data_IF_142531506112
#
_entry.id   IF_142531506112
#
_cell.length_a   1.000
_cell.length_b   1.000
_cell.length_c   1.000
_cell.angle_alpha   90.00
_cell.angle_beta   90.00
_cell.angle_gamma   90.00
#
_symmetry.space_group_name_H-M   'P 1'
#
loop_
_entity.id
_entity.type
_entity.pdbx_description
1 polymer ?
#
# COMPACT_ATOMS: atom_id res chain seq x y z
N UNK A 1 -9.33 18.72 -41.92
CA UNK A 1 -8.78 17.56 -41.36
C UNK A 1 -7.20 17.45 -40.08
N UNK A 2 -6.90 18.30 -40.13
CA UNK A 2 -5.90 18.20 -38.66
C UNK A 2 -6.02 18.67 -37.49
N UNK A 3 -7.85 18.92 -37.22
CA UNK A 3 -8.36 19.11 -36.09
C UNK A 3 -9.37 18.08 -35.00
N UNK A 4 -9.89 16.95 -36.48
CA UNK A 4 -10.28 15.79 -36.07
C UNK A 4 -9.66 15.08 -35.21
N UNK A 5 -8.76 14.72 -36.03
CA UNK A 5 -7.75 13.71 -35.19
C UNK A 5 -6.71 14.13 -33.74
N UNK A 6 -6.84 14.98 -33.86
CA UNK A 6 -6.11 15.22 -32.24
C UNK A 6 -7.12 15.85 -30.74
N UNK A 7 -8.60 15.46 -31.22
CA UNK A 7 -9.88 15.61 -30.43
C UNK A 7 -9.99 14.26 -30.09
N UNK A 8 -9.73 12.78 -31.11
CA UNK A 8 -10.16 11.63 -30.91
C UNK A 8 -8.85 10.88 -30.13
N UNK A 9 -7.69 11.14 -29.97
CA UNK A 9 -6.63 11.61 -29.49
C UNK A 9 -6.36 11.92 -27.72
N UNK A 10 -7.21 12.97 -27.32
CA UNK A 10 -7.55 13.51 -25.99
C UNK A 10 -8.77 12.39 -25.94
N UNK A 11 -9.60 12.15 -26.28
CA UNK A 11 -10.82 11.45 -25.92
C UNK A 11 -10.02 10.13 -25.44
N UNK A 12 -9.56 9.49 -26.47
CA UNK A 12 -9.03 8.20 -26.18
C UNK A 12 -7.92 8.44 -25.16
N UNK A 13 -6.39 9.38 -24.53
CA UNK A 13 -6.06 9.56 -23.55
C UNK A 13 -6.71 8.96 -21.81
N UNK A 14 -8.00 10.47 -22.21
CA UNK A 14 -8.79 9.95 -20.61
C UNK A 14 -9.54 9.10 -20.24
N UNK A 15 -9.61 8.11 -21.28
CA UNK A 15 -10.71 6.60 -21.31
C UNK A 15 -9.05 5.46 -20.87
N UNK A 16 -8.42 5.95 -21.06
CA UNK A 16 -6.89 4.78 -20.49
C UNK A 16 -6.78 4.50 -19.34
N UNK A 17 -7.33 5.43 -18.14
CA UNK A 17 -7.61 5.41 -16.89
C UNK A 17 -8.89 4.28 -16.48
N UNK A 18 -9.41 3.64 -16.91
CA UNK A 18 -10.16 2.45 -16.57
C UNK A 18 -9.83 0.80 -16.63
N UNK A 19 -9.26 1.11 -18.23
CA UNK A 19 -8.75 -0.26 -18.60
C UNK A 19 -7.52 -0.32 -18.05
N UNK A 20 -6.31 0.32 -17.24
CA UNK A 20 -5.28 0.15 -17.00
C UNK A 20 -5.54 -0.17 -15.10
N UNK A 21 -6.45 -1.12 -14.80
CA UNK A 21 -6.88 -1.58 -13.91
C UNK A 21 -5.92 -2.45 -13.15
N UNK A 22 -5.09 -3.87 -14.23
CA UNK A 22 -4.70 -5.00 -13.52
C UNK A 22 -2.97 -3.99 -13.45
N UNK A 23 -2.19 -2.96 -13.68
CA UNK A 23 -1.34 -2.27 -14.07
C UNK A 23 -1.57 -1.71 -13.06
N UNK A 24 -2.73 -0.77 -12.62
CA UNK A 24 -2.57 0.24 -11.50
C UNK A 24 -2.45 -0.35 -10.24
N UNK A 25 -3.37 -1.74 -9.98
CA UNK A 25 -2.86 -2.03 -9.24
C UNK A 25 -1.60 -2.76 -8.63
N UNK A 26 -0.98 -3.49 -9.62
CA UNK A 26 0.47 -3.46 -10.06
C UNK A 26 1.39 -1.98 -8.77
N UNK A 27 1.42 -1.10 -9.59
CA UNK A 27 1.85 0.38 -9.23
C UNK A 27 1.41 0.62 -7.57
N UNK A 28 0.14 -0.08 -6.78
CA UNK A 28 -0.15 0.22 -5.73
C UNK A 28 0.54 -0.72 -4.73
N UNK A 29 0.77 -2.05 -5.69
CA UNK A 29 1.70 -2.75 -4.30
C UNK A 29 2.79 -2.48 -4.72
N UNK A 30 3.68 -2.31 -5.74
CA UNK A 30 4.90 -1.59 -5.68
C UNK A 30 5.39 -0.59 -5.22
N UNK A 31 4.65 0.07 -5.18
CA UNK A 31 4.73 1.03 -3.57
C UNK A 31 4.46 0.66 -2.13
N UNK A 32 3.82 -0.55 -1.78
CA UNK A 32 3.24 -1.09 -0.71
C UNK A 32 4.76 -1.88 -0.11
N UNK A 33 5.74 -1.33 0.11
CA UNK A 33 6.68 -1.92 0.56
C UNK A 33 6.77 -2.70 2.14
N UNK A 34 6.12 -2.56 2.33
CA UNK A 34 5.69 -3.52 3.81
C UNK A 34 5.42 -4.91 3.49
N UNK A 35 5.25 -5.46 2.06
CA UNK A 35 4.71 -6.82 2.16
C UNK A 35 6.03 -7.74 1.63
N UNK A 36 6.88 -6.90 1.38
CA UNK A 36 8.21 -8.33 0.63
C UNK A 36 8.85 -9.10 1.83
N UNK A 37 8.15 -8.96 2.96
CA UNK A 37 8.86 -9.28 4.60
C UNK A 37 8.22 -10.85 5.05
N UNK A 38 8.30 -11.51 4.13
CA UNK A 38 7.99 -12.88 4.24
C UNK A 38 9.46 -13.57 3.92
N UNK A 39 10.73 -13.61 3.47
CA UNK A 39 11.63 -14.50 3.54
C UNK A 39 11.86 -14.01 5.21
N UNK A 40 13.03 -15.29 5.74
CA UNK A 40 13.01 -15.60 7.02
C UNK A 40 13.82 -14.14 7.61
N UNK A 41 13.29 -13.98 8.83
CA UNK A 41 13.57 -12.70 9.40
C UNK A 41 15.24 -13.01 10.01
N UNK A 42 15.78 -12.01 9.49
CA UNK A 42 17.38 -12.04 9.37
C UNK A 42 17.50 -12.05 11.03
N UNK A 43 18.41 -11.63 11.62
CA UNK A 43 19.24 -11.02 12.80
C UNK A 43 18.73 -9.81 13.34
N UNK A 44 19.39 -9.41 12.17
CA UNK A 44 19.15 -7.50 12.07
C UNK A 44 17.72 -6.86 12.01
N UNK A 45 16.52 -7.84 11.42
CA UNK A 45 15.50 -7.30 11.75
C UNK A 45 14.62 -7.63 12.85
N UNK A 46 15.18 -8.16 13.57
CA UNK A 46 14.75 -8.10 15.25
C UNK A 46 15.18 -6.85 16.36
N UNK A 47 16.09 -6.09 15.82
CA UNK A 47 16.18 -4.62 16.34
C UNK A 47 15.32 -3.74 15.63
N UNK A 48 14.91 -2.89 16.21
CA UNK A 48 13.82 -1.94 15.69
C UNK A 48 14.04 -0.81 16.38
N UNK A 49 13.96 0.87 15.75
CA UNK A 49 14.55 1.85 16.33
C UNK A 49 12.89 2.42 17.50
N UNK A 50 13.56 2.81 18.54
CA UNK A 50 12.54 3.38 19.81
C UNK A 50 12.28 4.45 19.74
N UNK A 51 13.47 4.95 19.39
CA UNK A 51 13.56 6.38 19.20
C UNK A 51 14.43 6.50 17.96
N UNK A 52 13.81 7.97 17.27
CA UNK A 52 14.03 8.76 16.19
C UNK A 52 14.22 10.23 15.73
N UNK A 53 14.68 10.57 15.48
CA UNK A 53 14.76 12.03 15.31
C UNK A 53 14.65 12.43 13.49
N UNK A 54 13.58 13.20 13.30
CA UNK A 54 13.60 13.65 12.10
C UNK A 54 14.23 15.07 12.00
N UNK A 55 14.59 15.37 10.62
CA UNK A 55 15.58 16.26 10.00
C UNK A 55 14.52 16.71 8.89
N UNK A 56 14.38 18.07 8.64
CA UNK A 56 14.28 18.77 6.97
C UNK A 56 15.33 19.62 6.87
N UNK A 57 15.84 19.57 5.85
CA UNK A 57 16.56 20.44 4.85
C UNK A 57 16.46 21.88 5.01
N UNK A 58 16.91 23.05 5.44
CA UNK A 58 17.32 24.15 5.58
C UNK A 58 17.52 25.27 4.46
N UNK A 59 17.33 26.44 4.65
CA UNK A 59 18.11 27.42 3.51
C UNK A 59 19.08 27.31 3.12
N UNK A 60 20.13 26.91 4.21
CA UNK A 60 21.45 27.23 3.99
C UNK A 60 22.45 25.63 3.46
N UNK A 61 21.49 24.75 2.80
CA UNK A 61 22.03 23.27 2.66
C UNK A 61 22.34 22.61 3.71
N UNK A 62 21.57 23.06 5.25
CA UNK A 62 21.94 22.35 6.15
C UNK A 62 20.45 20.88 6.42
N UNK A 63 20.60 20.94 8.05
CA UNK A 63 19.21 20.27 8.72
C UNK A 63 18.79 20.84 9.86
N UNK A 64 17.60 21.00 10.14
CA UNK A 64 17.21 21.75 10.92
C UNK A 64 16.05 20.22 11.45
N UNK A 65 16.52 20.30 12.93
CA UNK A 65 15.45 19.71 13.57
C UNK A 65 13.96 19.58 13.69
N UNK A 66 12.99 19.10 13.60
CA UNK A 66 11.67 18.77 12.95
C UNK A 66 11.26 18.23 14.45
N UNK A 67 11.26 17.07 14.44
CA UNK A 67 10.01 16.55 14.94
C UNK A 67 10.89 14.90 15.91
N UNK A 68 10.50 14.53 16.86
CA UNK A 68 11.28 13.51 17.80
C UNK A 68 9.86 12.44 17.60
N UNK A 69 10.55 10.73 17.38
CA UNK A 69 9.46 9.85 17.13
C UNK A 69 10.19 8.66 18.36
N UNK A 70 8.87 8.40 18.93
CA UNK A 70 8.76 7.21 20.05
C UNK A 70 8.02 6.00 19.29
N UNK A 71 8.68 4.58 19.72
CA UNK A 71 7.91 3.77 19.20
C UNK A 71 8.21 2.94 20.47
N UNK A 72 7.15 1.70 20.16
CA UNK A 72 7.07 0.05 21.40
C UNK A 72 6.39 -0.69 19.98
N UNK A 73 6.56 -1.91 20.16
CA UNK A 73 6.27 -3.57 19.84
C UNK A 73 6.03 -4.26 20.15
N UNK A 74 5.51 -4.97 19.28
CA UNK A 74 4.84 -6.64 20.28
C UNK A 74 6.20 -7.34 20.09
N UNK A 75 6.02 -9.17 20.03
CA UNK A 75 7.16 -9.71 20.01
C UNK A 75 6.95 -10.07 18.38
N UNK A 76 6.19 -9.86 17.59
CA UNK A 76 6.43 -9.90 16.16
C UNK A 76 7.05 -8.77 15.31
N UNK A 77 7.28 -7.28 15.96
CA UNK A 77 8.01 -6.31 15.37
C UNK A 77 6.62 -5.12 15.43
N UNK A 78 5.45 -5.22 15.11
CA UNK A 78 4.56 -4.53 14.95
C UNK A 78 4.30 -3.35 15.60
N UNK A 79 3.90 -2.34 15.44
CA UNK A 79 4.10 -1.02 16.00
C UNK A 79 2.85 -0.99 16.71
N UNK A 80 3.02 -1.33 18.40
CA UNK A 80 2.08 -0.75 19.04
C UNK A 80 1.70 0.70 19.46
N UNK A 81 2.30 1.36 19.86
CA UNK A 81 2.19 3.36 20.22
C UNK A 81 3.63 3.42 19.06
N UNK A 82 3.37 4.83 18.87
CA UNK A 82 4.16 5.94 17.65
C UNK A 82 3.55 7.07 18.89
N UNK A 83 4.63 7.74 19.15
CA UNK A 83 4.32 9.13 19.33
C UNK A 83 5.70 9.89 18.85
N UNK A 84 4.95 11.09 17.84
CA UNK A 84 5.73 12.00 17.34
C UNK A 84 5.39 13.22 18.13
N UNK A 85 6.17 14.12 18.31
CA UNK A 85 6.59 15.37 19.01
C UNK A 85 7.46 16.32 17.93
N UNK A 86 6.80 17.54 18.02
CA UNK A 86 7.40 18.47 17.00
C UNK A 86 7.84 19.72 18.01
N UNK A 87 7.46 19.53 19.52
CA UNK A 87 7.97 20.40 20.16
C UNK A 87 6.75 21.88 20.26
N UNK A 88 5.32 21.32 19.27
CA UNK A 88 4.27 22.13 19.51
C UNK A 88 3.21 21.48 19.69
N UNK A 89 3.12 20.32 18.85
CA UNK A 89 2.17 19.46 19.44
C UNK A 89 2.55 17.96 19.28
N UNK A 90 1.75 17.20 20.40
CA UNK A 90 2.20 15.53 19.99
C UNK A 90 1.27 14.87 19.36
N UNK A 91 1.73 13.43 18.85
CA UNK A 91 0.57 12.85 18.01
C UNK A 91 0.77 11.62 18.57
N UNK A 92 -0.06 10.79 19.00
CA UNK A 92 0.40 9.36 19.53
C UNK A 92 -0.58 8.62 18.65
N UNK A 93 -0.26 7.45 18.16
CA UNK A 93 -0.95 6.23 17.51
C UNK A 93 -0.82 5.12 18.40
N UNK A 94 -2.01 4.43 18.52
CA UNK A 94 -2.05 3.13 19.27
C UNK A 94 -2.83 2.03 18.50
N UNK A 95 -1.99 0.80 18.43
CA UNK A 95 -2.49 0.06 17.28
C UNK A 95 -2.57 -1.09 18.11
N UNK A 96 -3.83 -2.12 17.68
CA UNK A 96 -3.88 -3.22 17.78
C UNK A 96 -3.79 -4.26 16.90
N UNK A 97 -3.35 -5.77 17.03
CA UNK A 97 -2.98 -6.61 16.06
C UNK A 97 -3.73 -8.07 15.91
N UNK A 98 -4.03 -8.80 15.20
CA UNK A 98 -4.17 -10.15 15.54
C UNK A 98 -3.65 -11.29 15.46
N UNK A 99 -3.62 -12.16 15.60
CA UNK A 99 -2.68 -13.24 15.98
C UNK A 99 -1.84 -13.48 14.06
N UNK A 100 -2.19 -12.60 13.49
CA UNK A 100 -1.64 -13.50 12.04
C UNK A 100 -0.79 -11.89 11.84
N UNK A 101 -0.92 -10.97 12.64
CA UNK A 101 0.24 -9.35 12.67
C UNK A 101 -0.73 -8.38 11.80
N UNK A 102 -2.27 -8.42 11.03
CA UNK A 102 -2.89 -7.71 10.86
C UNK A 102 -3.52 -7.01 11.93
N UNK A 103 -3.34 -5.36 11.25
CA UNK A 103 -3.91 -4.28 11.66
C UNK A 103 -5.56 -4.46 12.35
N UNK A 104 -5.57 -4.76 13.70
CA UNK A 104 -7.10 -4.60 13.75
C UNK A 104 -8.09 -3.09 14.17
N UNK A 105 -7.05 -2.49 14.67
CA UNK A 105 -7.25 -1.08 15.22
C UNK A 105 -6.17 0.31 15.22
N UNK A 106 -6.59 1.46 14.73
CA UNK A 106 -5.53 2.39 15.17
C UNK A 106 -6.57 3.68 15.85
N UNK A 107 -5.87 3.81 16.91
CA UNK A 107 -6.22 5.29 17.40
C UNK A 107 -5.27 6.34 17.64
N UNK A 108 -5.77 7.15 16.95
CA UNK A 108 -4.37 8.60 17.03
C UNK A 108 -5.32 9.47 18.05
N UNK A 109 -4.24 9.87 18.50
CA UNK A 109 -4.75 10.75 19.64
C UNK A 109 -3.62 12.05 19.15
N UNK A 110 -4.06 13.39 19.78
CA UNK A 110 -3.68 14.77 19.73
C UNK A 110 -3.67 16.06 20.60
N UNK A 111 -2.53 16.52 21.05
CA UNK A 111 -2.81 17.06 21.48
C UNK A 111 -3.16 18.45 21.02
N UNK A 112 -4.13 19.27 21.64
CA UNK A 112 -4.52 20.93 21.41
C UNK A 112 -3.45 21.99 21.85
N UNK A 113 -3.27 23.07 20.93
CA UNK A 113 -2.13 23.91 20.71
C UNK A 113 -2.36 24.52 22.50
N UNK A 114 -0.64 24.60 22.88
CA UNK A 114 -0.66 24.99 24.38
C UNK A 114 -0.63 23.87 25.07
N UNK A 115 -1.44 22.59 25.15
CA UNK A 115 -1.40 21.48 26.08
C UNK A 115 -1.06 20.37 26.06
N UNK A 116 -0.61 19.52 27.26
CA UNK A 116 -0.03 18.63 27.18
C UNK A 116 -1.00 17.30 26.43
N UNK A 117 -1.97 17.49 26.83
CA UNK A 117 -3.12 16.37 27.42
C UNK A 117 -3.86 16.01 25.79
N UNK A 118 -3.35 14.69 25.59
CA UNK A 118 -2.96 13.64 24.27
C UNK A 118 -4.58 13.42 24.24
N UNK A 119 -5.59 14.42 23.61
CA UNK A 119 -6.81 13.64 23.01
C UNK A 119 -7.65 12.89 22.19
N UNK A 120 -8.33 11.75 21.84
CA UNK A 120 -8.50 10.95 20.84
C UNK A 120 -8.97 11.79 20.19
N UNK A 121 -8.66 11.69 18.29
CA UNK A 121 -9.56 12.44 17.42
C UNK A 121 -9.93 11.35 16.26
N UNK A 122 -9.30 10.21 16.14
CA UNK A 122 -9.51 9.84 15.21
C UNK A 122 -9.35 7.34 15.33
N UNK A 123 -10.25 7.13 14.74
CA UNK A 123 -10.03 5.58 15.16
C UNK A 123 -10.60 5.36 13.39
N UNK A 124 -9.81 3.83 13.16
CA UNK A 124 -9.66 2.87 12.25
C UNK A 124 -9.71 1.44 13.23
N UNK A 125 -10.34 1.12 12.40
CA UNK A 125 -11.24 -0.65 12.77
C UNK A 125 -10.84 -1.82 11.87
N UNK A 126 -10.94 -2.43 11.60
CA UNK A 126 -10.74 -3.18 10.51
C UNK A 126 -11.31 -4.81 10.99
N UNK A 127 -11.74 -5.77 10.16
CA UNK A 127 -12.12 -6.71 10.22
C UNK A 127 -11.75 -7.35 8.89
N UNK A 128 -11.14 -9.17 9.16
CA UNK A 128 -10.53 -9.68 7.25
C UNK A 128 -11.24 -10.43 7.49
N UNK A 129 -10.75 -11.05 5.85
CA UNK A 129 -11.61 -12.44 5.68
C UNK A 129 -10.84 -13.70 6.33
N UNK A 130 -11.71 -14.76 7.09
CA UNK A 130 -10.66 -15.79 8.32
C UNK A 130 -9.98 -16.80 6.87
N UNK A 131 -9.94 -16.39 5.16
CA UNK A 131 -9.69 -17.48 4.67
C UNK A 131 -8.18 -16.79 3.63
N UNK A 132 -8.35 -15.55 3.51
CA UNK A 132 -7.57 -14.35 2.14
C UNK A 132 -7.13 -13.35 3.10
N UNK A 133 -5.67 -14.07 3.65
CA UNK A 133 -4.84 -13.27 4.18
C UNK A 133 -4.51 -11.78 3.89
N UNK A 134 -5.03 -10.82 4.77
CA UNK A 134 -4.68 -9.17 4.41
C UNK A 134 -6.23 -8.96 3.62
N UNK A 135 -7.07 -9.92 3.05
CA UNK A 135 -8.23 -9.22 2.52
C UNK A 135 -9.49 -8.33 3.54
N UNK A 136 -9.11 -6.88 4.34
CA UNK A 136 -9.62 -6.74 5.19
C UNK A 136 -11.55 -6.80 4.51
N UNK A 137 -12.20 -7.22 5.34
CA UNK A 137 -14.19 -7.65 5.03
C UNK A 137 -14.92 -6.21 5.71
N UNK A 138 -13.72 -5.65 6.95
CA UNK A 138 -14.60 -4.03 6.92
C UNK A 138 -13.31 -3.22 7.48
N UNK A 139 -13.69 -1.97 7.23
CA UNK A 139 -12.81 -0.74 7.44
C UNK A 139 -14.06 0.57 8.11
N UNK A 140 -13.66 0.66 9.10
CA UNK A 140 -14.97 2.06 9.24
C UNK A 140 -13.19 2.82 10.08
N UNK A 141 -14.14 3.92 9.68
CA UNK A 141 -13.02 5.51 10.11
C UNK A 141 -13.64 6.17 10.91
N UNK A 142 -13.41 6.70 12.12
CA UNK A 142 -14.33 7.50 12.69
C UNK A 142 -13.52 8.93 13.31
N UNK A 143 -14.33 9.63 13.64
CA UNK A 143 -13.52 10.99 14.34
C UNK A 143 -15.17 11.30 15.47
N UNK A 144 -14.03 12.09 16.02
CA UNK A 144 -14.97 12.61 17.22
C UNK A 144 -15.81 14.00 17.21
N UNK A 145 -16.85 13.90 17.42
CA UNK A 145 -18.01 14.66 17.02
C UNK A 145 -19.03 15.03 18.48
N UNK A 146 -19.01 16.55 19.19
CA UNK A 146 -19.82 16.41 20.25
C UNK A 146 -19.29 15.16 21.73
N UNK A 147 -17.98 14.96 21.49
CA UNK A 147 -17.45 14.20 22.87
C UNK A 147 -17.95 12.30 22.18
N UNK A 148 -18.51 12.01 21.39
CA UNK A 148 -18.84 10.68 20.60
C UNK A 148 -18.49 9.99 18.91
N UNK A 149 -17.46 9.22 19.20
CA UNK A 149 -17.43 8.77 17.77
C UNK A 149 -17.84 8.11 16.76
N UNK A 150 -18.15 9.12 15.82
CA UNK A 150 -19.00 9.05 14.55
C UNK A 150 -18.04 8.66 13.42
N UNK A 151 -18.59 7.99 12.43
CA UNK A 151 -18.46 6.95 11.29
C UNK A 151 -17.97 8.09 10.32
N UNK A 152 -16.88 8.07 9.49
CA UNK A 152 -16.60 9.13 8.57
C UNK A 152 -17.67 8.56 7.59
N UNK A 153 -18.92 8.81 6.41
CA UNK A 153 -19.57 8.24 5.73
C UNK A 153 -18.83 8.23 4.48
N UNK A 154 -18.99 7.38 3.30
CA UNK A 154 -18.12 7.53 2.10
C UNK A 154 -16.78 7.22 2.35
N UNK A 155 -16.19 7.37 3.63
CA UNK A 155 -14.75 6.34 3.52
C UNK A 155 -14.97 4.48 4.40
N UNK A 156 -16.10 4.55 5.04
CA UNK A 156 -15.95 3.38 5.65
C UNK A 156 -16.52 2.41 4.66
N UNK A 157 -16.62 0.71 4.60
CA UNK A 157 -17.00 0.15 3.70
C UNK A 157 -17.12 -1.63 4.47
N UNK A 158 -17.84 -2.03 3.86
CA UNK A 158 -17.76 -3.46 4.17
C UNK A 158 -18.06 -4.21 3.08
N UNK A 159 -17.29 -5.62 2.86
CA UNK A 159 -16.49 -6.56 1.65
C UNK A 159 -17.26 -8.13 1.85
N UNK A 160 -18.32 -8.09 1.32
CA UNK A 160 -18.82 -9.74 1.49
C UNK A 160 -18.50 -10.56 0.20
N UNK A 161 -17.90 -11.55 0.63
CA UNK A 161 -16.93 -12.49 0.08
C UNK A 161 -18.29 -13.59 0.40
N UNK A 162 -18.04 -14.26 -1.21
CA UNK A 162 -19.43 -15.26 -1.57
C UNK A 162 -18.78 -16.30 -2.00
N UNK A 163 -18.52 -17.78 -1.65
CA UNK A 163 -17.85 -19.29 -1.88
C UNK A 163 -18.96 -20.06 -2.34
N UNK A 164 -18.38 -21.06 -3.35
CA UNK A 164 -18.95 -21.97 -3.43
C UNK A 164 -18.90 -22.89 -2.98
N UNK A 165 -19.53 -24.18 -2.89
CA UNK A 165 -19.43 -25.67 -2.24
C UNK A 165 -17.86 -26.27 -2.42
N UNK A 166 -17.51 -25.56 -2.91
CA UNK A 166 -15.88 -26.20 -2.87
C UNK A 166 -15.02 -25.18 -2.12
N UNK A 167 -15.41 -23.81 -1.55
CA UNK A 167 -14.93 -23.26 -0.71
C UNK A 167 -14.53 -21.90 -1.83
N UNK A 168 -13.86 -22.38 -2.83
CA UNK A 168 -13.37 -20.65 -4.75
C UNK A 168 -14.10 -19.54 -4.10
N UNK A 169 -13.90 -18.58 -4.44
CA UNK A 169 -14.56 -17.36 -3.92
C UNK A 169 -15.09 -17.29 -5.50
N UNK A 170 -16.73 -16.79 -5.41
CA UNK A 170 -17.41 -17.07 -6.78
C UNK A 170 -17.71 -15.21 -7.01
N UNK A 171 -18.07 -14.35 -5.69
CA UNK A 171 -17.88 -12.83 -5.83
C UNK A 171 -17.41 -12.14 -4.78
N UNK A 172 -16.61 -10.72 -4.80
CA UNK A 172 -16.53 -10.18 -3.64
C UNK A 172 -17.41 -9.18 -4.00
N UNK A 173 -17.95 -8.60 -2.99
CA UNK A 173 -18.72 -6.86 -3.66
C UNK A 173 -18.24 -6.14 -1.68
N UNK A 174 -18.08 -4.67 -2.21
CA UNK A 174 -17.26 -3.84 -1.89
C UNK A 174 -18.44 -2.62 -1.24
N UNK A 175 -19.22 -2.30 -0.39
CA UNK A 175 -20.39 -1.61 -0.10
C UNK A 175 -20.03 -0.29 0.83
N UNK A 176 -19.64 0.66 0.02
CA UNK A 176 -19.63 1.42 1.03
C UNK A 176 -20.66 2.28 2.13
N UNK A 177 -20.50 2.95 3.19
CA UNK A 177 -21.17 3.52 4.50
C UNK A 177 -21.74 4.74 3.83
N UNK A 178 -22.96 4.67 3.19
CA UNK A 178 -23.24 6.40 3.06
C UNK A 178 -24.00 7.06 4.05
N UNK A 179 -24.53 6.71 4.60
CA UNK A 179 -25.42 6.69 5.55
C UNK A 179 -25.59 6.19 7.11
N UNK A 180 -25.92 6.35 8.12
CA UNK A 180 -26.12 5.05 8.98
C UNK A 180 -26.81 4.06 8.79
N UNK A 181 -26.39 2.96 8.86
CA UNK A 181 -26.47 1.80 8.69
C UNK A 181 -27.12 1.45 7.23
N UNK A 182 -26.27 2.58 6.59
CA UNK A 182 -27.18 2.35 4.98
C UNK A 182 -25.70 2.27 3.92
N UNK A 183 -25.76 0.84 3.61
CA UNK A 183 -24.79 0.49 2.79
C UNK A 183 -24.98 0.10 1.22
N UNK A 184 -24.35 0.89 0.11
CA UNK A 184 -24.40 1.01 -1.36
C UNK A 184 -23.27 0.16 -1.88
N UNK A 185 -23.65 -0.52 -2.94
CA UNK A 185 -22.71 -0.99 -3.53
C UNK A 185 -22.11 -0.63 -4.66
N UNK A 186 -20.51 -0.20 -4.02
CA UNK A 186 -19.69 0.46 -5.29
C UNK A 186 -18.97 -0.62 -6.56
N UNK A 187 -18.07 -1.93 -6.19
CA UNK A 187 -17.61 -2.57 -6.76
C UNK A 187 -17.78 -4.09 -6.60
N UNK A 188 -18.20 -5.09 -7.14
CA UNK A 188 -18.56 -6.54 -7.65
C UNK A 188 -17.39 -6.66 -8.30
N UNK A 189 -16.88 -8.36 -7.63
CA UNK A 189 -15.51 -9.16 -8.80
C UNK A 189 -16.47 -10.05 -8.63
N UNK A 190 -16.73 -10.88 -9.78
CA UNK A 190 -17.62 -12.08 -10.16
C UNK A 190 -16.25 -13.16 -10.70
N UNK A 191 -16.23 -14.25 -10.37
CA UNK A 191 -15.60 -15.29 -10.65
C UNK A 191 -16.17 -16.16 -11.12
N UNK A 192 -15.47 -17.37 -12.14
CA UNK A 192 -16.16 -18.35 -12.70
C UNK A 192 -15.44 -19.46 -13.05
N UNK A 193 -15.91 -20.86 -12.60
CA UNK A 193 -14.54 -22.38 -11.97
C UNK A 193 -15.54 -23.03 -13.67
N UNK A 194 -14.44 -23.87 -14.00
CA UNK A 194 -14.51 -25.52 -14.61
C UNK A 194 -14.28 -26.55 -13.82
N UNK A 195 -15.29 -27.39 -13.53
CA UNK A 195 -15.16 -28.13 -12.67
C UNK A 195 -14.28 -28.18 -11.38
N UNK A 196 -13.21 -28.79 -11.13
CA UNK A 196 -12.85 -28.56 -9.45
C UNK A 196 -11.54 -27.92 -10.01
N UNK A 197 -11.51 -27.13 -11.30
CA UNK A 197 -10.46 -26.52 -11.27
C UNK A 197 -10.07 -25.14 -10.12
N UNK A 198 -9.01 -25.16 -9.14
CA UNK A 198 -8.24 -24.20 -8.46
C UNK A 198 -8.13 -22.26 -9.19
N UNK A 199 -8.43 -22.43 -10.55
CA UNK A 199 -8.13 -21.60 -11.05
C UNK A 199 -9.83 -20.85 -11.86
N UNK A 200 -9.97 -19.04 -12.25
CA UNK A 200 -11.56 -19.08 -12.84
C UNK A 200 -11.13 -19.52 -14.20
N UNK A 201 -12.16 -19.32 -14.99
CA UNK A 201 -12.07 -19.51 -16.44
C UNK A 201 -12.54 -18.04 -16.54
N UNK A 202 -13.07 -17.63 -16.14
CA UNK A 202 -13.84 -15.96 -15.87
C UNK A 202 -13.38 -15.24 -14.96
N UNK A 203 -13.47 -13.61 -15.16
CA UNK A 203 -13.49 -12.97 -14.42
C UNK A 203 -14.43 -11.45 -14.48
N UNK A 204 -15.61 -10.95 -14.17
CA UNK A 204 -16.14 -9.82 -14.27
C UNK A 204 -15.93 -9.10 -12.99
N UNK A 205 -15.87 -7.34 -13.56
CA UNK A 205 -15.33 -6.63 -12.40
C UNK A 205 -16.53 -5.10 -12.54
N UNK A 206 -17.44 -5.30 -12.09
CA UNK A 206 -18.09 -3.82 -11.98
C UNK A 206 -17.87 -3.28 -11.19
N UNK A 207 -18.83 -2.03 -12.02
CA UNK A 207 -18.69 -0.97 -10.57
C UNK A 207 -19.74 -0.37 -10.75
N UNK A 208 -20.24 0.71 -9.59
CA UNK A 208 -21.35 1.33 -9.77
C UNK A 208 -21.24 2.89 -10.40
N UNK A 209 -22.22 2.99 -11.54
CA UNK A 209 -22.89 4.22 -11.72
C UNK A 209 -23.45 4.95 -10.63
N UNK A 210 -23.49 5.12 -9.44
CA UNK A 210 -24.46 5.23 -8.69
C UNK A 210 -25.42 5.00 -7.91
N UNK A 211 -26.16 4.08 -8.77
CA UNK A 211 -27.73 3.33 -8.47
C UNK A 211 -27.44 1.94 -9.01
N UNK A 212 -26.96 1.50 -9.73
CA UNK A 212 -26.78 0.30 -10.29
C UNK A 212 -25.28 -0.39 -10.31
N UNK A 213 -25.00 -1.78 -10.22
CA UNK A 213 -23.58 -2.41 -10.51
C UNK A 213 -23.92 -2.36 -12.34
N UNK A 214 -22.47 -2.09 -13.29
CA UNK A 214 -22.55 -2.34 -14.50
C UNK A 214 -21.16 -2.39 -14.47
N UNK A 215 -20.94 -3.78 -15.58
CA UNK A 215 -19.94 -4.60 -16.20
C UNK A 215 -18.50 -3.13 -16.58
N UNK A 216 -17.74 -2.97 -16.11
CA UNK A 216 -16.78 -2.29 -16.86
C UNK A 216 -15.83 -3.08 -17.32
N UNK A 217 -15.10 -4.64 -16.69
CA UNK A 217 -14.44 -4.99 -18.06
C UNK A 217 -14.48 -6.80 -17.46
N UNK A 218 -14.72 -7.45 -18.34
CA UNK A 218 -14.85 -8.85 -18.59
C UNK A 218 -14.00 -9.59 -18.91
N UNK A 219 -13.44 -10.71 -18.03
CA UNK A 219 -12.61 -11.29 -18.83
C UNK A 219 -12.24 -12.71 -19.10
N UNK A 220 -12.62 -13.58 -20.26
CA UNK A 220 -13.41 -14.95 -20.87
C UNK A 220 -11.77 -15.93 -21.26
N UNK A 221 -11.93 -17.01 -21.12
CA UNK A 221 -10.73 -17.72 -22.01
C UNK A 221 -10.01 -17.76 -21.05
N UNK A 222 -9.84 -17.48 -19.98
CA UNK A 222 -8.32 -17.64 -18.62
C UNK A 222 -8.20 -18.67 -18.73
N UNK A 223 -6.65 -18.92 -20.06
CA UNK A 223 -5.69 -19.53 -19.97
C UNK A 223 -4.52 -19.75 -18.86
N UNK A 224 -4.26 -20.88 -17.79
CA UNK A 224 -3.13 -20.44 -17.01
C UNK A 224 -2.20 -22.05 -16.98
N UNK A 225 -0.97 -21.15 -17.40
CA UNK A 225 0.21 -21.91 -17.35
C UNK A 225 0.51 -22.38 -15.87
N UNK A 226 0.38 -21.79 -15.18
CA UNK A 226 0.70 -21.78 -13.89
C UNK A 226 -0.27 -21.64 -12.93
N UNK A 227 -1.18 -22.54 -12.43
CA UNK A 227 -2.14 -21.99 -11.27
C UNK A 227 -2.04 -23.05 -10.10
N UNK A 228 -0.65 -23.00 -9.42
CA UNK A 228 -0.56 -24.00 -7.97
C UNK A 228 -0.63 -22.68 -6.46
N UNK A 229 -0.65 -21.66 -7.30
CA UNK A 229 -0.90 -20.51 -5.93
C UNK A 229 -2.63 -20.47 -5.68
N UNK A 230 -2.75 -19.92 -4.61
CA UNK A 230 -4.00 -19.32 -4.51
C UNK A 230 -4.47 -18.33 -5.09
N UNK A 231 -5.65 -18.68 -6.17
CA UNK A 231 -6.19 -17.09 -6.95
C UNK A 231 -6.85 -16.40 -5.74
N UNK A 232 -6.89 -15.50 -5.69
CA UNK A 232 -8.01 -13.95 -4.94
C UNK A 232 -7.81 -13.15 -5.65
N UNK A 233 -8.00 -13.01 -6.84
CA UNK A 233 -9.16 -12.06 -7.77
C UNK A 233 -7.88 -10.60 -7.78
N UNK A 234 -8.74 -9.86 -8.50
CA UNK A 234 -8.49 -8.40 -8.52
C UNK A 234 -7.42 -7.49 -7.38
N UNK A 235 -8.40 -8.28 -6.06
CA UNK A 235 -7.25 -7.36 -4.85
C UNK A 235 -5.77 -8.04 -4.85
N UNK A 236 -5.56 -8.93 -5.48
CA UNK A 236 -4.19 -9.51 -5.38
C UNK A 236 -3.75 -9.55 -6.70
N UNK A 237 -2.50 -9.19 -7.02
CA UNK A 237 -1.54 -9.07 -8.19
C UNK A 237 -1.41 -10.34 -8.57
N UNK A 238 -1.54 -12.16 -8.24
CA UNK A 238 -1.53 -13.40 -8.03
C UNK A 238 -1.64 -13.78 -9.74
N UNK A 239 -1.99 -13.04 -10.66
CA UNK A 239 -1.94 -13.08 -11.77
C UNK A 239 -1.00 -13.88 -12.77
N UNK A 240 -0.30 -13.35 -12.34
CA UNK A 240 1.43 -13.61 -12.80
C UNK A 240 2.50 -13.89 -11.78
N UNK A 241 2.08 -13.85 -10.85
CA UNK A 241 3.24 -14.10 -9.06
C UNK A 241 2.66 -15.21 -8.19
N UNK A 242 3.34 -15.61 -7.56
CA UNK A 242 2.67 -16.39 -6.29
C UNK A 242 2.28 -18.18 -6.48
N UNK A 243 3.41 -18.79 -7.61
CA UNK A 243 2.64 -19.80 -8.09
C UNK A 243 1.99 -19.82 -9.67
N UNK A 244 1.27 -18.70 -9.47
CA UNK A 244 0.26 -18.41 -10.90
C UNK A 244 0.90 -17.55 -11.77
N UNK A 245 0.49 -18.16 -13.16
CA UNK A 245 0.72 -17.27 -14.28
C UNK A 245 -0.35 -17.69 -15.87
N UNK A 246 -0.47 -16.43 -15.56
CA UNK A 246 -2.01 -16.13 -16.45
C UNK A 246 -1.29 -16.25 -17.99
N UNK A 247 -1.50 -17.32 -18.67
CA UNK A 247 -0.71 -17.28 -20.15
C UNK A 247 -1.85 -16.35 -21.38
N UNK A 248 -3.36 -16.89 -21.62
CA UNK A 248 -4.07 -15.59 -22.03
C UNK A 248 -4.96 -15.42 -21.65
N UNK A 249 -5.80 -14.14 -22.00
CA UNK A 249 -7.40 -13.94 -21.60
C UNK A 249 -7.83 -13.50 -23.17
N UNK A 250 -9.02 -13.37 -23.12
CA UNK A 250 -9.79 -12.47 -24.20
C UNK A 250 -10.94 -11.59 -23.02
N UNK A 251 -10.34 -9.91 -22.89
CA UNK A 251 -11.18 -9.04 -22.67
C UNK A 251 -12.62 -8.67 -23.18
N UNK A 252 -13.55 -8.33 -23.25
CA UNK A 252 -14.54 -8.14 -23.86
C UNK A 252 -15.05 -6.68 -23.25
N UNK A 253 -15.16 -6.27 -24.28
CA UNK A 253 -15.56 -4.05 -24.41
C UNK A 253 -16.09 -4.37 -25.22
N UNK A 254 -17.90 -3.57 -25.21
CA UNK A 254 -18.47 -3.21 -25.80
C UNK A 254 -18.27 -2.01 -26.89
N UNK A 255 -17.38 -0.91 -26.08
CA UNK A 255 -16.73 0.30 -26.85
C UNK A 255 -15.54 -0.30 -27.91
N UNK A 256 -14.87 -1.23 -27.46
CA UNK A 256 -13.49 -1.87 -28.70
C UNK A 256 -13.39 -3.13 -28.64
N UNK A 257 -14.59 -3.34 -29.22
CA UNK A 257 -14.57 -4.93 -29.52
C UNK A 257 -13.48 -6.04 -28.47
N UNK A 258 -13.22 -6.84 -28.92
CA UNK A 258 -12.05 -7.89 -28.04
C UNK A 258 -11.33 -7.46 -27.89
N UNK A 259 -10.64 -7.35 -26.90
CA UNK A 259 -8.62 -7.11 -26.30
C UNK A 259 -8.44 -8.13 -26.16
N UNK A 260 -7.35 -8.82 -27.33
CA UNK A 260 -6.56 -10.17 -26.66
C UNK A 260 -6.07 -9.50 -26.12
N UNK A 261 -5.52 -10.58 -24.61
CA UNK A 261 -4.30 -10.57 -23.88
C UNK A 261 -3.59 -11.62 -24.00
N UNK A 262 -2.17 -11.72 -24.13
CA UNK A 262 -1.08 -12.69 -24.02
C UNK A 262 -0.10 -12.40 -23.34
N UNK A 263 0.46 -13.80 -22.77
CA UNK A 263 1.57 -13.19 -21.41
C UNK A 263 2.69 -14.15 -21.74
N UNK A 264 4.07 -13.85 -21.80
CA UNK A 264 5.39 -14.72 -21.64
C UNK A 264 6.09 -15.10 -20.59
N UNK A 265 6.23 -15.78 -19.63
CA UNK A 265 7.11 -15.80 -18.57
C UNK A 265 8.40 -15.94 -19.48
N UNK A 266 9.16 -14.89 -18.69
CA UNK A 266 10.49 -15.10 -19.14
C UNK A 266 11.45 -15.49 -17.87
N UNK A 267 11.29 -15.94 -17.33
CA UNK A 267 12.25 -16.59 -16.20
C UNK A 267 12.57 -15.64 -15.52
N UNK A 268 12.88 -16.58 -13.86
CA UNK A 268 13.52 -15.45 -13.03
C UNK A 268 12.46 -14.55 -12.14
N UNK A 269 11.01 -14.86 -12.51
CA UNK A 269 10.30 -13.81 -12.04
C UNK A 269 10.13 -12.71 -12.85
N UNK A 270 10.22 -12.38 -14.50
CA UNK A 270 10.12 -11.78 -15.38
C UNK A 270 9.45 -12.26 -16.25
N UNK A 271 8.15 -11.28 -16.84
CA UNK A 271 7.37 -11.73 -17.87
C UNK A 271 6.99 -9.99 -18.64
N UNK A 272 6.02 -10.43 -19.81
CA UNK A 272 5.66 -10.01 -20.52
C UNK A 272 4.50 -9.54 -20.94
N UNK A 273 3.09 -8.93 -21.01
CA UNK A 273 2.05 -8.89 -21.49
C UNK A 273 1.69 -7.87 -22.46
N UNK A 274 1.25 -8.44 -23.20
CA UNK A 274 0.79 -8.11 -24.99
C UNK A 274 -0.67 -7.94 -25.32
N UNK A 275 -1.41 -6.48 -24.80
CA UNK A 275 -2.77 -6.64 -25.21
C UNK A 275 -3.28 -6.14 -26.77
N UNK A 276 -3.81 -6.99 -27.67
CA UNK A 276 -3.91 -6.51 -28.91
C UNK A 276 -5.80 -6.17 -28.89
N UNK A 277 -6.21 -5.43 -29.99
CA UNK A 277 -7.13 -4.98 -30.49
C UNK A 277 -7.79 -5.80 -31.55
N UNK A 278 -8.99 -6.46 -31.72
CA UNK A 278 -9.37 -7.10 -32.68
C UNK A 278 -10.36 -6.28 -33.31
N UNK A 279 -10.52 -5.48 -33.19
CA UNK A 279 -11.31 -4.13 -33.63
C UNK A 279 -10.73 -4.18 -35.00
N UNK A 280 -11.28 -3.52 -35.91
CA UNK A 280 -10.50 -2.88 -37.25
C UNK A 280 -10.35 -1.73 -37.36
N UNK A 281 -11.09 -0.57 -36.80
CA UNK A 281 -10.83 0.46 -36.62
C UNK A 281 -9.90 0.79 -35.05
N UNK A 282 -9.29 -0.27 -34.46
CA UNK A 282 -8.02 -0.26 -33.41
C UNK A 282 -7.32 -1.30 -33.41
N UNK A 283 -6.84 -1.76 -34.46
CA UNK A 283 -5.84 -2.57 -35.07
C UNK A 283 -4.86 -2.02 -34.56
N UNK A 284 -4.73 -0.63 -35.08
CA UNK A 284 -3.00 0.30 -35.06
C UNK A 284 -2.74 0.58 -33.75
N UNK A 285 -3.60 0.07 -32.77
CA UNK A 285 -3.37 0.01 -31.43
C UNK A 285 -2.81 -1.71 -30.77
N UNK A 286 -1.59 -1.22 -29.68
CA UNK A 286 -1.34 -2.49 -28.69
C UNK A 286 -0.66 -1.88 -27.54
N UNK A 287 -0.39 -2.35 -26.33
CA UNK A 287 0.39 -1.92 -25.11
C UNK A 287 0.26 -3.44 -24.89
N UNK A 288 1.95 -3.13 -24.92
CA UNK A 288 3.36 -3.90 -23.93
C UNK A 288 3.37 -3.73 -22.65
N UNK A 289 3.37 -4.20 -21.32
CA UNK A 289 3.51 -4.37 -20.22
C UNK A 289 4.60 -5.59 -19.79
N UNK A 290 6.24 -5.13 -18.89
CA UNK A 290 6.93 -5.73 -19.07
C UNK A 290 6.94 -5.62 -17.07
N UNK A 291 7.29 -6.48 -16.83
CA UNK A 291 8.35 -7.05 -15.42
C UNK A 291 9.48 -7.41 -15.74
N UNK A 292 10.75 -7.18 -15.12
CA UNK A 292 11.94 -7.71 -15.04
C UNK A 292 12.72 -7.66 -13.96
N UNK A 293 12.75 -8.49 -13.57
CA UNK A 293 13.71 -8.78 -12.15
C UNK A 293 15.04 -8.35 -12.46
N UNK A 294 15.43 -7.59 -11.99
CA UNK A 294 16.98 -7.24 -11.97
C UNK A 294 18.32 -7.95 -11.25
N UNK A 295 17.60 -8.18 -10.22
CA UNK A 295 18.48 -8.82 -8.98
C UNK A 295 17.52 -9.39 -7.88
N UNK A 296 18.29 -10.61 -7.11
CA UNK A 296 18.07 -11.32 -6.09
C UNK A 296 17.91 -10.18 -4.65
N UNK A 297 17.87 -9.13 -4.63
CA UNK A 297 17.72 -8.48 -3.83
C UNK A 297 15.76 -7.62 -3.62
N UNK A 298 15.66 -7.57 -4.87
CA UNK A 298 14.17 -7.98 -5.38
C UNK A 298 13.97 -6.24 -6.31
N UNK A 299 15.39 -5.80 -6.82
CA UNK A 299 15.06 -4.41 -7.70
C UNK A 299 14.32 -5.44 -9.25
N UNK A 300 13.67 -4.24 -9.42
CA UNK A 300 12.86 -4.76 -10.58
C UNK A 300 12.76 -3.38 -11.49
N UNK A 301 12.25 -3.39 -12.94
CA UNK A 301 12.06 -2.52 -13.93
C UNK A 301 10.31 -3.09 -14.41
N UNK A 302 9.76 -2.08 -14.34
CA UNK A 302 8.54 -2.17 -14.76
C UNK A 302 8.42 -1.29 -16.16
N UNK A 303 7.53 -1.42 -17.00
CA UNK A 303 7.00 -0.59 -18.22
C UNK A 303 5.51 -0.85 -18.93
N UNK A 304 5.09 -0.13 -19.18
CA UNK A 304 3.81 0.48 -19.72
C UNK A 304 3.90 1.49 -20.85
N UNK A 305 3.92 0.25 -22.09
CA UNK A 305 4.30 0.91 -23.37
C UNK A 305 2.72 0.84 -24.41
N UNK A 306 2.43 2.11 -24.84
CA UNK A 306 1.57 1.74 -25.94
C UNK A 306 1.76 2.60 -26.98
N UNK A 307 1.46 1.80 -27.86
CA UNK A 307 2.31 1.88 -29.37
C UNK A 307 0.61 2.31 -30.47
N UNK A 308 1.08 3.01 -31.38
CA UNK A 308 0.09 3.84 -32.07
C UNK A 308 0.40 3.80 -33.71
N UNK A 309 -0.14 3.30 -34.89
CA UNK A 309 0.52 3.39 -35.97
C UNK A 309 -0.62 4.19 -36.50
N UNK A 310 0.04 5.28 -37.37
CA UNK A 310 -0.65 7.10 -37.31
C UNK A 310 -1.09 6.03 -38.93
N UNK A 311 -0.66 5.68 -39.58
CA UNK A 311 -1.64 4.97 -41.06
C UNK A 311 -2.22 3.85 -41.10
N UNK A 312 -2.94 3.94 -39.87
CA UNK A 312 -3.98 2.90 -39.60
C UNK A 312 -3.32 1.24 -39.92
N UNK A 313 -2.17 0.86 -39.98
CA UNK A 313 -1.75 -0.26 -40.07
C UNK A 313 -1.33 -1.33 -38.40
N UNK A 314 -1.40 -2.84 -38.29
CA UNK A 314 -1.17 -2.87 -37.34
C UNK A 314 -0.17 -2.13 -36.45
N UNK A 315 -0.28 -1.85 -35.21
CA UNK A 315 1.00 -1.23 -34.59
C UNK A 315 2.26 -2.15 -34.58
N UNK A 316 3.60 -1.97 -34.59
CA UNK A 316 4.51 -2.61 -34.48
C UNK A 316 5.52 -1.83 -33.44
N UNK A 317 6.65 -2.80 -33.04
CA UNK A 317 7.55 -1.85 -31.82
C UNK A 317 7.91 -0.44 -31.92
N UNK A 318 7.88 -0.58 -33.56
CA UNK A 318 8.66 1.13 -34.27
C UNK A 318 7.58 1.73 -33.48
N UNK A 319 6.45 1.80 -33.56
CA UNK A 319 4.69 2.72 -33.18
C UNK A 319 4.62 3.19 -32.12
N UNK A 320 5.53 3.24 -30.81
CA UNK A 320 6.00 3.53 -29.46
C UNK A 320 5.17 4.83 -29.65
N UNK A 321 4.01 5.04 -29.06
CA UNK A 321 3.50 6.76 -28.68
C UNK A 321 3.52 7.00 -27.64
N UNK A 322 3.79 6.72 -26.37
CA UNK A 322 4.10 6.71 -24.93
C UNK A 322 4.10 5.49 -23.97
N UNK A 323 4.31 5.87 -23.05
CA UNK A 323 4.39 4.92 -21.66
C UNK A 323 5.05 5.66 -20.41
N UNK A 324 4.94 4.62 -19.64
CA UNK A 324 6.05 4.91 -18.55
C UNK A 324 6.58 3.44 -18.49
N UNK A 325 7.73 4.08 -17.67
CA UNK A 325 8.46 3.26 -16.96
C UNK A 325 8.97 3.68 -15.59
N UNK A 326 8.76 2.17 -14.88
CA UNK A 326 9.29 2.23 -13.18
C UNK A 326 10.50 1.68 -12.69
N UNK A 327 11.39 2.10 -12.38
CA UNK A 327 12.53 0.99 -11.72
C UNK A 327 12.78 1.08 -10.48
N UNK A 328 12.83 0.24 -9.49
CA UNK A 328 13.21 0.39 -8.23
C UNK A 328 14.37 -0.50 -7.75
N UNK A 329 15.16 -0.20 -7.02
CA UNK A 329 16.31 -0.79 -6.59
C UNK A 329 16.27 -0.95 -5.22
N UNK A 330 17.22 -1.88 -4.85
CA UNK A 330 17.25 -2.24 -3.19
C UNK A 330 19.20 -2.46 -3.00
N UNK A 331 19.20 -2.13 -1.92
CA UNK A 331 20.63 -2.63 -1.28
C UNK A 331 20.73 -4.62 -0.54
N UNK A 332 21.76 -4.92 -0.42
CA UNK A 332 22.13 -5.84 -0.03
C UNK A 332 21.35 -6.48 1.30
N UNK A 333 20.69 -5.50 2.09
CA UNK A 333 20.15 -5.50 2.92
C UNK A 333 17.99 -5.73 2.45
N UNK A 334 17.82 -5.38 1.28
CA UNK A 334 16.85 -5.35 0.87
C UNK A 334 15.89 -4.15 0.90
N UNK A 335 16.90 -2.91 1.39
CA UNK A 335 16.04 -1.60 1.55
C UNK A 335 16.27 -0.96 0.39
N UNK A 336 14.98 -0.34 -0.27
CA UNK A 336 15.19 0.68 -1.26
C UNK A 336 15.95 1.79 -0.96
N UNK A 337 16.42 1.53 -2.49
CA UNK A 337 17.61 2.43 -2.51
C UNK A 337 17.44 3.82 -3.55
N UNK A 338 16.55 3.39 -4.53
CA UNK A 338 15.87 4.15 -5.47
C UNK A 338 14.71 3.79 -6.30
N UNK A 339 13.74 4.44 -6.56
CA UNK A 339 12.53 4.77 -6.96
C UNK A 339 12.72 5.90 -8.41
N UNK A 340 12.18 5.37 -9.21
CA UNK A 340 12.34 6.53 -10.47
C UNK A 340 11.22 5.97 -11.43
N UNK A 341 10.20 7.12 -11.77
CA UNK A 341 9.23 6.90 -12.69
C UNK A 341 9.05 7.82 -13.86
N UNK A 342 9.15 7.62 -15.06
CA UNK A 342 9.91 7.91 -15.99
C UNK A 342 8.80 8.00 -17.15
N UNK A 343 8.31 9.48 -17.73
CA UNK A 343 7.65 9.20 -19.40
C UNK A 343 7.97 8.79 -20.55
N UNK A 344 7.72 8.31 -20.83
CA UNK A 344 8.15 8.00 -22.15
C UNK A 344 7.26 8.52 -23.01
N UNK A 345 8.20 8.99 -24.52
CA UNK A 345 7.17 9.38 -25.44
C UNK A 345 7.68 8.85 -26.69
N UNK A 346 7.20 9.22 -27.65
CA UNK A 346 7.66 8.71 -28.96
C UNK A 346 9.09 9.24 -29.17
N UNK A 347 10.00 9.54 -28.63
CA UNK A 347 11.51 10.10 -28.61
C UNK A 347 12.05 8.36 -28.48
N UNK A 348 11.10 8.03 -28.23
CA UNK A 348 11.77 6.31 -27.76
C UNK A 348 11.87 5.93 -26.19
N UNK A 349 12.33 4.84 -25.63
CA UNK A 349 12.23 4.40 -23.94
C UNK A 349 14.09 5.35 -23.80
N UNK A 350 14.82 5.69 -25.00
CA UNK A 350 16.10 5.96 -24.02
C UNK A 350 16.35 7.80 -23.88
N UNK A 351 15.03 7.86 -24.46
CA UNK A 351 14.63 9.54 -24.00
C UNK A 351 13.66 9.55 -22.95
N UNK A 352 13.48 8.86 -21.98
CA UNK A 352 12.74 8.38 -21.21
C UNK A 352 12.82 10.30 -20.33
N UNK A 353 11.98 10.99 -19.59
CA UNK A 353 11.79 12.03 -18.63
C UNK A 353 11.77 11.46 -17.14
N UNK A 354 12.53 11.52 -16.44
CA UNK A 354 12.02 11.35 -14.69
C UNK A 354 10.94 11.94 -14.66
N UNK A 355 9.78 11.81 -13.90
CA UNK A 355 8.76 12.50 -13.91
C UNK A 355 8.15 12.31 -12.33
N UNK A 356 8.90 11.54 -11.55
CA UNK A 356 9.17 10.94 -10.10
C UNK A 356 10.17 10.34 -9.21
N UNK A 357 10.50 10.43 -8.54
CA UNK A 357 11.59 9.81 -7.95
C UNK A 357 11.91 10.00 -6.69
N UNK A 358 12.69 9.34 -6.15
CA UNK A 358 12.87 8.95 -4.72
C UNK A 358 14.19 8.03 -4.22
N UNK A 359 15.18 8.92 -3.99
CA UNK A 359 16.52 8.24 -3.33
C UNK A 359 16.72 8.28 -1.90
N UNK A 360 16.87 7.03 -1.18
CA UNK A 360 17.38 6.83 -0.04
C UNK A 360 18.60 6.37 0.16
N UNK A 361 19.41 6.90 1.03
CA UNK A 361 20.70 6.65 1.59
C UNK A 361 20.86 6.07 2.99
N UNK A 362 21.24 5.41 3.21
CA UNK A 362 21.26 4.30 4.67
C UNK A 362 22.83 4.26 5.21
N UNK A 363 22.83 4.14 6.14
CA UNK A 363 23.95 4.17 7.74
C UNK A 363 23.69 3.23 8.43
N UNK A 364 24.30 2.28 7.79
CA UNK A 364 24.45 0.74 8.97
C UNK A 364 25.50 1.03 10.12
N UNK A 365 24.82 0.90 10.92
CA UNK A 365 25.64 0.93 12.59
C UNK A 365 25.24 0.32 13.46
N UNK A 366 25.45 0.70 14.86
CA UNK A 366 25.50 0.17 16.27
C UNK A 366 26.03 -1.20 16.39
N UNK A 367 25.45 -2.07 16.88
CA UNK A 367 26.20 -3.62 17.59
C UNK A 367 25.47 -4.90 16.80
N UNK A 368 24.72 -4.92 16.37
CA UNK A 368 23.91 -5.39 15.19
C UNK A 368 23.79 -5.12 13.92
N UNK A 369 23.96 -4.35 13.45
CA UNK A 369 23.90 -3.69 11.99
C UNK A 369 22.82 -2.65 11.61
N UNK A 370 22.10 -2.29 12.30
CA UNK A 370 21.22 -1.43 12.11
C UNK A 370 21.29 0.05 11.62
N UNK A 371 19.69 0.05 10.74
CA UNK A 371 20.09 1.63 10.10
C UNK A 371 20.21 2.60 11.07
N UNK A 372 21.21 3.51 11.30
CA UNK A 372 21.47 4.33 11.95
C UNK A 372 20.87 5.61 11.94
N UNK A 373 20.88 6.33 9.88
CA UNK A 373 20.18 7.04 9.96
C UNK A 373 19.98 6.66 8.12
N UNK A 374 18.74 7.49 7.88
CA UNK A 374 18.22 7.47 6.50
C UNK A 374 18.39 9.08 6.16
N UNK A 375 18.59 9.47 4.84
CA UNK A 375 18.72 10.39 4.03
C UNK A 375 17.65 9.77 2.55
N UNK A 376 16.53 10.83 2.38
CA UNK A 376 15.89 10.78 1.41
C UNK A 376 16.35 11.90 0.53
N UNK A 377 15.90 11.53 -0.71
CA UNK A 377 16.22 13.06 -1.40
C UNK A 377 14.79 12.52 -2.54
N UNK A 378 14.30 13.38 -2.91
CA UNK A 378 13.17 13.75 -3.93
C UNK A 378 13.54 14.21 -5.12
N UNK A 379 12.82 13.37 -6.68
CA UNK A 379 12.84 14.29 -7.50
C UNK A 379 12.18 15.23 -7.59
N UNK A 380 12.47 16.63 -8.41
CA UNK A 380 12.25 18.16 -8.54
C UNK A 380 12.27 18.26 -9.68
N UNK A 381 11.00 18.05 -10.49
CA UNK A 381 10.52 18.41 -11.61
C UNK A 381 10.96 19.76 -12.33
N UNK A 382 11.01 20.96 -11.83
CA UNK A 382 11.16 22.00 -11.79
C UNK A 382 13.09 21.82 -12.08
N UNK A 383 13.66 21.52 -11.12
CA UNK A 383 14.92 21.87 -11.32
C UNK A 383 15.82 20.73 -12.16
N UNK A 384 15.06 19.62 -12.37
CA UNK A 384 15.40 18.57 -12.99
C UNK A 384 16.38 17.36 -12.69
N UNK A 385 16.44 17.62 -10.89
CA UNK A 385 17.38 16.81 -10.00
C UNK A 385 17.01 16.69 -8.90
N UNK A 386 17.50 15.58 -7.87
CA UNK A 386 17.26 15.44 -7.05
C UNK A 386 17.73 16.06 -5.85
N UNK A 387 16.50 17.04 -4.97
CA UNK A 387 16.48 17.49 -3.63
C UNK A 387 16.36 16.63 -2.36
N UNK A 388 17.50 17.34 -1.43
CA UNK A 388 17.18 16.62 -0.17
C UNK A 388 15.41 16.97 0.05
N UNK A 389 15.14 15.65 1.10
CA UNK A 389 13.57 15.93 1.37
C UNK A 389 13.85 15.68 2.99
N UNK A 390 14.38 14.46 3.40
CA UNK A 390 14.30 14.45 5.08
C UNK A 390 15.43 13.54 5.36
N UNK A 391 15.86 13.76 6.88
CA UNK A 391 16.82 12.79 7.28
C UNK A 391 16.56 12.11 8.51
N UNK A 392 16.38 10.94 9.04
CA UNK A 392 16.46 10.36 10.12
C UNK A 392 17.56 9.40 10.78
N UNK A 393 17.66 10.07 12.10
CA UNK A 393 18.54 9.60 12.62
C UNK A 393 17.54 8.78 13.70
N UNK A 394 18.06 7.45 13.81
CA UNK A 394 17.40 6.59 14.86
C UNK A 394 18.73 6.05 15.81
N UNK A 395 18.99 6.31 16.74
CA UNK A 395 19.82 6.56 18.30
C UNK A 395 19.55 5.71 19.60
N UNK A 396 18.53 5.12 19.73
CA UNK A 396 17.64 3.49 19.98
C UNK A 396 17.16 2.93 19.76
N UNK A 397 17.55 1.80 20.23
CA UNK A 397 16.91 0.25 19.50
C UNK A 397 16.40 -0.63 20.66
N UNK A 398 15.08 -1.57 20.52
CA UNK A 398 14.97 -2.28 20.86
C UNK A 398 14.42 -3.35 20.17
N UNK A 399 15.38 -4.86 21.08
CA UNK A 399 15.06 -5.96 20.26
C UNK A 399 13.55 -6.73 20.45
N UNK A 400 13.13 -6.61 19.29
CA UNK A 400 11.23 -7.40 19.68
C UNK A 400 11.01 -8.36 19.79
N UNK A 401 12.07 -9.44 19.78
CA UNK A 401 12.22 -10.88 20.16
C UNK A 401 11.90 -11.39 21.15
N UNK A 402 12.12 -10.01 22.39
CA UNK A 402 12.44 -10.27 24.28
C UNK A 402 11.31 -9.89 24.69
N UNK A 403 10.09 -9.29 23.65
CA UNK A 403 8.25 -8.79 23.95
C UNK A 403 8.81 -7.77 24.85
N UNK A 404 8.94 -7.35 25.41
CA UNK A 404 9.23 -6.00 25.87
C UNK A 404 10.04 -4.72 25.64
N UNK A 405 9.79 -3.50 25.42
CA UNK A 405 10.76 -2.53 24.62
C UNK A 405 10.53 -1.30 26.20
N UNK A 406 11.62 -1.53 26.71
CA UNK A 406 11.33 -0.35 27.41
C UNK A 406 11.66 1.28 27.06
N UNK A 407 10.79 1.34 26.39
CA UNK A 407 10.44 3.06 25.92
C UNK A 407 11.19 4.06 26.85
N UNK A 408 12.31 4.20 27.43
CA UNK A 408 12.62 5.46 28.71
C UNK A 408 12.16 6.72 27.95
N UNK A 409 10.93 6.89 28.15
CA UNK A 409 10.53 8.12 28.14
C UNK A 409 11.04 9.06 29.42
N UNK A 410 12.04 9.33 28.77
CA UNK A 410 12.92 10.38 29.84
C UNK A 410 11.84 11.84 29.77
N UNK A 411 10.65 11.69 30.28
CA UNK A 411 9.81 12.76 30.51
C UNK A 411 10.51 13.49 31.72
N UNK A 412 11.29 14.92 30.86
CA UNK A 412 11.61 16.27 31.91
C UNK A 412 10.58 16.54 31.86
N UNK A 413 10.02 16.49 32.91
CA UNK A 413 8.70 17.68 33.31
C UNK A 413 8.67 16.88 34.60
N UNK A 414 8.90 17.81 35.60
CA UNK A 414 8.81 17.74 36.85
C UNK A 414 7.33 18.17 37.46
N UNK A 415 6.75 16.83 36.63
CA UNK A 415 5.03 16.99 37.16
C UNK A 415 4.59 15.24 37.86
N UNK A 416 5.08 15.11 39.15
CA UNK A 416 4.42 13.90 39.91
C UNK A 416 2.90 13.88 39.24
N UNK A 417 3.13 13.04 38.22
CA UNK A 417 1.36 12.63 37.75
C UNK A 417 1.18 11.28 38.94
N UNK A 418 0.71 11.87 40.04
CA UNK A 418 -0.53 11.17 41.06
C UNK A 418 -1.37 10.03 40.24
N UNK A 419 -1.49 9.39 39.87
CA UNK A 419 -2.93 8.30 39.15
C UNK A 419 -2.26 7.08 39.18
N UNK A 420 -3.77 6.35 39.22
CA UNK A 420 -3.51 4.90 38.01
C UNK A 420 -4.35 5.04 36.67
N UNK A 421 -3.36 3.80 35.99
CA UNK A 421 -3.62 4.28 34.77
C UNK A 421 -3.15 2.75 34.02
N UNK A 422 -4.70 2.66 32.92
CA UNK A 422 -4.65 1.30 32.65
C UNK A 422 -3.34 1.30 31.74
N UNK A 423 -2.84 -0.05 31.03
CA UNK A 423 -2.20 -0.04 30.20
C UNK A 423 -1.82 0.90 28.41
N UNK A 424 -3.48 1.07 28.46
CA UNK A 424 -3.87 1.83 27.77
C UNK A 424 -3.58 3.36 27.78
N UNK A 425 -3.00 3.54 29.09
CA UNK A 425 -3.19 5.75 29.34
C UNK A 425 -4.19 5.94 29.92
N UNK A 426 -5.28 5.15 30.10
CA UNK A 426 -6.80 5.87 30.63
C UNK A 426 -5.80 6.19 32.59
N UNK A 427 -6.67 6.79 33.52
CA UNK A 427 -6.44 7.67 34.33
C UNK A 427 -7.74 6.87 35.10
N UNK A 428 -7.49 5.73 36.01
CA UNK A 428 -8.65 5.03 36.38
C UNK A 428 -8.73 5.45 37.84
N UNK A 429 -8.08 6.10 38.48
CA UNK A 429 -7.53 6.10 39.95
C UNK A 429 -6.53 7.45 40.25
N UNK A 430 -6.89 8.85 41.45
CA UNK A 430 -6.57 9.56 41.78
C UNK A 430 -5.26 9.30 42.31
N UNK A 431 -5.09 7.99 43.13
CA UNK A 431 -4.17 7.54 44.06
C UNK A 431 -3.96 5.66 43.89
N UNK A 432 -3.02 5.49 44.69
CA UNK A 432 -2.23 4.17 44.51
C UNK A 432 -3.08 3.85 45.44
N UNK A 433 -3.91 3.89 46.44
CA UNK A 433 -4.65 3.26 47.57
C UNK A 433 -6.22 3.16 46.93
N UNK A 434 -6.41 3.72 45.86
CA UNK A 434 -7.89 3.21 45.35
C UNK A 434 -8.13 2.02 45.34
N UNK A 435 -9.17 1.20 45.45
CA UNK A 435 -9.85 -0.14 45.59
C UNK A 435 -10.02 -0.30 44.00
N UNK A 436 -9.02 -1.09 43.30
CA UNK A 436 -9.01 -1.27 41.62
C UNK A 436 -9.26 -2.73 41.57
N UNK A 437 -10.36 -3.24 40.34
CA UNK A 437 -10.25 -4.19 39.77
C UNK A 437 -9.27 -4.98 39.80
N UNK A 438 -9.30 -6.29 39.66
CA UNK A 438 -8.09 -6.93 39.25
C UNK A 438 -7.72 -6.80 37.51
N UNK A 439 -6.34 -6.73 37.68
CA UNK A 439 -5.78 -6.02 36.24
C UNK A 439 -4.28 -5.53 36.64
N UNK A 440 -3.92 -5.04 35.26
CA UNK A 440 -2.51 -4.08 34.58
C UNK A 440 -3.00 -2.76 35.14
N UNK A 441 -2.02 -2.46 35.67
CA UNK A 441 -1.73 -0.99 36.10
C UNK A 441 -0.91 -0.20 36.17
N UNK A 442 -0.25 0.84 35.53
CA UNK A 442 0.72 1.85 36.02
C UNK A 442 0.40 2.97 37.11
N UNK A 443 1.46 2.43 38.25
CA UNK A 443 1.04 3.95 39.30
C UNK A 443 2.35 3.84 39.40
N UNK A 444 2.90 5.28 39.52
CA UNK A 444 3.97 5.73 39.05
C UNK A 444 5.34 5.48 38.40
N UNK A 445 4.49 5.52 37.35
CA UNK A 445 5.60 5.14 36.23
C UNK A 445 5.50 3.36 36.62
N UNK A 446 5.40 2.77 37.12
CA UNK A 446 6.09 1.84 37.53
C UNK A 446 4.21 0.24 36.73
N UNK A 447 4.71 -0.54 36.40
CA UNK A 447 3.64 -1.68 36.08
C UNK A 447 3.37 -2.48 37.52
N UNK A 448 2.26 -2.65 37.72
CA UNK A 448 1.68 -3.21 38.94
C UNK A 448 0.66 -4.25 38.61
N UNK A 449 0.76 -5.68 39.13
CA UNK A 449 -0.65 -6.39 39.36
C UNK A 449 -1.56 -6.35 40.20
N UNK A 450 -2.90 -6.38 40.36
CA UNK A 450 -4.40 -6.17 41.28
C UNK A 450 -4.97 -7.45 40.64
#
# INVERSE_FOLDING_TARGET
MRKFTLSVALALGCTYSTFAQIPFQLQSKLIDTQKIKTAAKEANDLWKPSHETLYMPDDNNGWTKDSEHYYTYDTSGNILVSLSDDGKQKIKIVSTYDENGQLLTETTYRTDNGSDELKPRMMKEYTYDPYIHDLATSFFFSTISNGEWQHFYGSCYKRTVERDDQGRVTSITKSILDAPEHYTDQIKSLFTYNGTSKAPVSYEYQTSNGSTLTTSAKYVDLKWEKNTGEYLGAYSTNWFTNGNFLESATIKSDSYGDILLTATDKGNGSYEVEQTYTAESLKSQKEIQKYETLDDNGSFKYSDLFYFNIEGNAATDDDLYQGTIIETSYDDHKNMVLYESRNVSQTGIDNAKIADGIRNEYVYGGEHGEITQTTTWTFSYNDNEYMPDSKVIADDFTNVSTGISHCTIQQKSKHNASGVYTLQGVKVAQSATATLPHGIYIINGKKIIK
#
